data_IF_172833077908
#
_entry.id   IF_172833077908
#
_cell.length_a   1.000
_cell.length_b   1.000
_cell.length_c   1.000
_cell.angle_alpha   90.00
_cell.angle_beta   90.00
_cell.angle_gamma   90.00
#
_symmetry.space_group_name_H-M   'P 1'
#
loop_
_entity.id
_entity.type
_entity.pdbx_description
1 polymer ?
#
# COMPACT_ATOMS: atom_id res chain seq x y z
N UNK A 1 -28.53 7.03 -6.87
CA UNK A 1 -28.13 8.12 -5.69
C UNK A 1 -26.54 8.54 -6.06
N UNK A 2 -26.38 9.83 -6.34
CA UNK A 2 -24.78 10.04 -6.42
C UNK A 2 -24.27 9.75 -5.62
N UNK A 3 -23.18 8.79 -5.89
CA UNK A 3 -21.85 8.08 -4.49
C UNK A 3 -20.65 8.42 -5.48
N UNK A 4 -19.66 9.45 -4.88
CA UNK A 4 -18.27 9.62 -4.84
C UNK A 4 -17.15 8.22 -4.12
N UNK A 5 -17.13 7.83 -5.16
CA UNK A 5 -15.82 6.47 -4.75
C UNK A 5 -14.31 7.48 -5.39
N UNK A 6 -13.60 7.02 -4.07
CA UNK A 6 -11.76 7.21 -4.19
C UNK A 6 -10.95 5.32 -4.40
N UNK A 7 -10.08 5.47 -4.98
CA UNK A 7 -8.84 4.61 -4.36
C UNK A 7 -7.91 4.68 -3.66
N UNK A 8 -7.56 3.67 -2.99
CA UNK A 8 -6.34 3.82 -1.77
C UNK A 8 -5.41 2.39 -2.93
N UNK A 9 -3.93 3.59 -2.41
CA UNK A 9 -2.62 2.66 -2.40
C UNK A 9 -2.74 1.31 -1.87
N UNK A 10 -2.77 0.36 -2.09
CA UNK A 10 -2.53 -1.27 -1.68
C UNK A 10 -0.90 -0.87 -0.59
N UNK A 11 -1.23 -1.55 0.29
CA UNK A 11 0.23 -1.12 1.27
C UNK A 11 1.49 -2.69 1.25
N UNK A 12 0.31 -3.51 1.63
CA UNK A 12 1.04 -5.01 1.79
C UNK A 12 0.69 -5.45 0.60
N UNK A 13 1.72 -5.72 -0.76
CA UNK A 13 1.29 -6.39 -1.40
C UNK A 13 2.74 -6.30 -1.95
N UNK A 14 3.40 -8.07 -1.30
CA UNK A 14 2.63 -9.12 -1.11
C UNK A 14 2.16 -9.57 0.34
N UNK A 15 1.19 -9.89 0.78
CA UNK A 15 0.86 -9.70 2.31
C UNK A 15 1.96 -10.53 2.90
N UNK A 16 2.31 -11.43 2.51
CA UNK A 16 3.29 -12.38 3.20
C UNK A 16 4.48 -12.83 2.52
N UNK A 17 5.81 -12.71 2.86
CA UNK A 17 6.68 -13.88 1.93
C UNK A 17 6.69 -15.23 1.24
N UNK A 18 5.63 -15.89 2.06
CA UNK A 18 4.97 -17.57 1.49
C UNK A 18 3.85 -17.32 0.20
N UNK A 19 3.60 -16.09 -0.44
CA UNK A 19 2.82 -16.13 -1.28
C UNK A 19 3.37 -16.10 -2.77
N UNK A 20 3.15 -15.91 -4.32
CA UNK A 20 3.74 -15.41 -5.12
C UNK A 20 2.72 -14.82 -5.83
N UNK A 21 2.88 -13.43 -5.73
CA UNK A 21 1.86 -12.44 -5.84
C UNK A 21 2.00 -11.98 -7.40
N UNK A 22 1.06 -11.85 -8.02
CA UNK A 22 1.17 -10.99 -9.46
C UNK A 22 1.68 -9.63 -9.56
N UNK A 23 2.21 -9.09 -8.50
CA UNK A 23 2.50 -8.19 -8.58
C UNK A 23 3.35 -7.93 -6.82
N UNK A 24 4.27 -6.95 -7.37
CA UNK A 24 4.96 -6.17 -5.75
C UNK A 24 4.65 -4.87 -5.56
N UNK A 25 4.37 -3.85 -4.99
CA UNK A 25 4.35 -2.61 -4.33
C UNK A 25 5.16 -2.17 -3.36
N UNK A 26 6.21 -1.30 -3.52
CA UNK A 26 6.98 -0.53 -2.86
C UNK A 26 6.53 0.61 -2.58
N UNK A 27 7.56 1.39 -2.07
CA UNK A 27 7.10 3.01 -1.66
C UNK A 27 7.36 3.42 -3.27
N UNK A 28 7.90 3.51 -3.39
CA UNK A 28 7.57 3.97 -5.40
C UNK A 28 6.47 3.76 -5.93
N UNK A 29 6.38 2.77 -6.14
CA UNK A 29 4.75 2.73 -6.82
C UNK A 29 3.55 3.20 -6.06
N UNK A 30 3.53 2.79 -4.29
CA UNK A 30 2.72 4.21 -3.63
C UNK A 30 2.58 5.33 -3.79
N UNK A 31 4.02 5.77 -3.94
CA UNK A 31 3.87 7.36 -4.59
C UNK A 31 3.78 7.69 -5.78
N UNK A 32 3.87 6.87 -6.76
CA UNK A 32 3.21 7.30 -8.45
C UNK A 32 1.85 7.11 -8.40
N UNK A 33 1.11 5.80 -7.31
CA UNK A 33 -0.52 5.39 -7.47
C UNK A 33 -0.76 6.99 -6.22
N UNK A 34 -0.54 8.06 -5.38
CA UNK A 34 -0.92 9.04 -5.04
C UNK A 34 -0.56 10.25 -6.16
N UNK A 35 0.92 10.54 -6.68
CA UNK A 35 0.77 11.57 -7.12
C UNK A 35 0.31 11.74 -8.41
N UNK A 36 0.08 10.34 -9.17
CA UNK A 36 0.15 10.23 -10.85
C UNK A 36 -1.50 9.84 -10.95
N UNK A 37 -1.51 8.47 -10.32
CA UNK A 37 -3.22 8.02 -10.56
C UNK A 37 -4.53 8.47 -9.61
N UNK A 38 -3.94 9.54 -8.48
CA UNK A 38 -4.98 9.94 -7.79
C UNK A 38 -5.32 9.70 -6.86
N UNK A 39 -4.65 8.16 -6.32
CA UNK A 39 -5.29 7.34 -4.89
C UNK A 39 -5.06 8.87 -3.69
N UNK A 40 -6.41 8.79 -2.85
CA UNK A 40 -6.50 9.27 -2.16
C UNK A 40 -6.04 9.06 -0.55
N UNK A 41 -4.92 8.14 -0.79
CA UNK A 41 -4.36 7.64 0.63
C UNK A 41 -3.79 6.34 0.83
N UNK A 42 -3.26 5.69 0.96
CA UNK A 42 -2.47 4.03 1.20
C UNK A 42 -3.89 4.08 2.32
N UNK A 43 -4.19 2.12 1.70
CA UNK A 43 -4.92 1.56 2.38
C UNK A 43 -4.31 0.87 3.68
N UNK A 44 -5.52 0.00 3.87
CA UNK A 44 -5.21 -0.55 5.42
C UNK A 44 -4.07 -0.96 5.49
N UNK A 45 -3.09 -1.16 6.47
CA UNK A 45 -1.96 -1.43 7.06
C UNK A 45 -1.99 -2.44 7.58
N UNK A 46 -1.99 -4.27 6.85
CA UNK A 46 -1.87 -5.01 7.77
C UNK A 46 -0.93 -5.71 8.48
N UNK A 47 0.34 -5.67 7.72
CA UNK A 47 1.78 -5.76 8.24
C UNK A 47 1.66 -4.66 9.52
N UNK A 48 0.90 -4.86 10.71
CA UNK A 48 1.31 -3.86 11.80
C UNK A 48 2.50 -4.19 12.74
N UNK A 49 2.80 -5.54 12.60
CA UNK A 49 3.86 -6.13 13.22
C UNK A 49 5.43 -5.53 12.85
N UNK A 50 5.20 -5.00 11.64
CA UNK A 50 6.01 -4.06 10.63
C UNK A 50 6.28 -3.41 11.50
N UNK A 51 5.39 -2.49 11.24
CA UNK A 51 5.23 -0.88 11.36
C UNK A 51 5.54 -1.26 13.20
N UNK A 52 4.86 -1.65 14.15
CA UNK A 52 5.81 -1.71 15.45
C UNK A 52 7.12 -1.92 15.73
N UNK A 53 7.23 -2.82 14.77
CA UNK A 53 9.31 -3.50 14.89
C UNK A 53 9.92 -2.21 14.20
N UNK A 54 9.09 -1.08 13.63
CA UNK A 54 9.94 0.01 12.59
C UNK A 54 10.73 -0.63 11.58
N UNK A 55 9.91 -1.36 10.47
CA UNK A 55 10.48 -2.34 9.83
C UNK A 55 10.11 -0.98 8.64
N UNK A 56 11.41 -0.64 7.93
CA UNK A 56 11.98 0.65 7.07
C UNK A 56 11.62 0.78 5.55
N UNK A 57 10.91 -0.70 5.21
CA UNK A 57 10.17 -0.81 3.65
C UNK A 57 8.77 -0.11 4.21
N UNK A 58 8.34 -1.12 5.46
CA UNK A 58 7.07 -0.57 5.53
C UNK A 58 7.03 0.98 6.07
N UNK A 59 7.52 1.69 6.76
CA UNK A 59 7.39 2.89 7.19
C UNK A 59 7.80 3.88 5.86
N UNK A 60 8.38 3.15 4.70
CA UNK A 60 8.63 4.26 3.57
C UNK A 60 7.49 4.10 2.43
N UNK A 61 6.24 3.26 3.35
CA UNK A 61 5.20 3.11 2.09
C UNK A 61 4.25 4.52 2.72
#
# INVERSE_FOLDING_TARGET
LPFTFGICAPSCVPASPFESPGAEIRAAEVEQLLTEIGAIGVAEVMNYPGVVAGDAELLAK
#
